data_IF_884127688080
#
_entry.id   IF_884127688080
#
_cell.length_a   1.000
_cell.length_b   1.000
_cell.length_c   1.000
_cell.angle_alpha   90.00
_cell.angle_beta   90.00
_cell.angle_gamma   90.00
#
_symmetry.space_group_name_H-M   'P 1'
#
loop_
_entity.id
_entity.type
_entity.pdbx_description
1 polymer ?
#
# COMPACT_ATOMS: atom_id res chain seq x y z
N UNK A 1 4.28 -20.36 0.84
CA UNK A 1 4.84 -18.72 1.60
C UNK A 1 5.97 -19.02 1.76
N UNK A 2 7.01 -17.63 1.01
CA UNK A 2 8.28 -18.15 1.66
C UNK A 2 8.99 -16.98 2.64
N UNK A 3 8.26 -15.93 3.30
CA UNK A 3 8.50 -15.28 4.05
C UNK A 3 7.75 -13.85 4.26
N UNK A 4 8.12 -13.16 5.25
CA UNK A 4 7.57 -11.74 5.45
C UNK A 4 8.76 -11.23 5.59
N UNK A 5 8.16 -9.62 5.49
CA UNK A 5 9.41 -8.53 6.04
C UNK A 5 9.61 -8.27 7.15
N UNK A 6 10.01 -7.58 8.01
CA UNK A 6 10.22 -6.88 9.20
C UNK A 6 8.89 -6.10 9.45
N UNK A 7 7.80 -5.89 8.43
CA UNK A 7 6.40 -5.42 8.77
C UNK A 7 5.31 -5.94 9.04
N UNK A 8 5.62 -7.49 8.15
CA UNK A 8 5.06 -8.48 8.01
C UNK A 8 4.00 -8.74 6.71
N UNK A 9 4.61 -8.15 5.71
CA UNK A 9 4.36 -8.10 4.71
C UNK A 9 4.83 -9.52 4.21
N UNK A 10 3.49 -10.12 3.27
CA UNK A 10 3.95 -11.21 2.66
C UNK A 10 5.12 -10.84 1.44
N UNK A 11 6.50 -11.49 1.65
CA UNK A 11 7.30 -11.57 0.52
C UNK A 11 7.16 -11.91 -0.73
N UNK A 12 6.65 -13.39 -0.75
CA UNK A 12 6.29 -14.36 -2.23
C UNK A 12 5.33 -15.28 -1.31
N UNK A 13 4.98 -15.83 -2.69
CA UNK A 13 3.54 -16.84 -2.26
C UNK A 13 4.23 -18.17 -3.78
N UNK A 14 4.44 -19.32 -3.04
CA UNK A 14 4.65 -20.68 -4.24
C UNK A 14 3.58 -21.20 -4.36
N UNK A 15 2.66 -21.39 -5.28
CA UNK A 15 2.12 -23.03 -5.52
C UNK A 15 2.35 -23.42 -6.37
N UNK A 16 2.06 -24.82 -6.38
CA UNK A 16 1.96 -25.69 -7.29
C UNK A 16 0.75 -25.68 -8.32
N UNK A 17 1.41 -25.63 -9.75
CA UNK A 17 0.12 -24.98 -10.86
C UNK A 17 0.65 -25.54 -11.94
N UNK A 18 -0.85 -25.68 -12.63
CA UNK A 18 0.04 -25.95 -14.13
C UNK A 18 0.34 -25.19 -15.16
N UNK A 19 1.31 -25.45 -15.83
CA UNK A 19 2.58 -24.03 -16.12
C UNK A 19 2.19 -24.63 -17.82
N UNK A 20 1.81 -26.02 -18.51
CA UNK A 20 1.54 -26.10 -19.68
C UNK A 20 0.50 -27.41 -19.80
N UNK A 21 0.00 -28.01 -21.18
CA UNK A 21 -1.20 -28.69 -21.40
C UNK A 21 -0.90 -30.06 -20.39
N UNK A 22 0.06 -30.37 -19.73
CA UNK A 22 0.25 -31.72 -19.06
C UNK A 22 1.34 -31.56 -18.25
N UNK A 23 1.92 -30.01 -17.90
CA UNK A 23 2.68 -30.13 -16.90
C UNK A 23 2.67 -29.47 -15.53
N UNK A 24 2.95 -29.71 -14.38
CA UNK A 24 2.39 -28.94 -13.14
C UNK A 24 4.10 -28.89 -13.14
N UNK A 25 4.46 -27.49 -12.21
CA UNK A 25 5.20 -27.27 -11.73
C UNK A 25 5.05 -26.17 -10.39
N UNK A 26 6.58 -25.99 -9.77
CA UNK A 26 6.43 -24.67 -8.54
C UNK A 26 6.31 -23.28 -9.65
N UNK A 27 5.16 -22.45 -8.75
CA UNK A 27 5.24 -21.27 -9.39
C UNK A 27 5.61 -20.37 -8.43
N UNK A 28 6.61 -19.25 -9.01
CA UNK A 28 7.09 -18.06 -7.65
C UNK A 28 6.21 -17.32 -8.22
N UNK A 29 5.22 -16.92 -7.06
CA UNK A 29 4.84 -14.98 -7.31
C UNK A 29 5.36 -14.28 -6.49
N UNK A 30 6.06 -13.62 -7.14
CA UNK A 30 6.62 -12.45 -7.05
C UNK A 30 6.43 -10.76 -6.47
N UNK A 31 6.13 -10.27 -5.64
CA UNK A 31 5.32 -9.36 -5.07
C UNK A 31 3.88 -9.64 -4.57
N UNK A 32 3.31 -8.89 -3.38
CA UNK A 32 2.20 -8.56 -3.19
C UNK A 32 1.37 -7.20 -3.06
N UNK A 33 1.15 -6.86 -3.84
CA UNK A 33 0.19 -5.76 -4.67
C UNK A 33 -0.49 -5.91 -4.23
N UNK A 34 -1.49 -5.12 -3.01
CA UNK A 34 -3.17 -5.68 -3.13
C UNK A 34 -4.25 -4.83 -3.59
N UNK A 35 -5.06 -5.33 -4.08
CA UNK A 35 -6.15 -4.19 -4.58
C UNK A 35 -6.89 -3.71 -3.94
N UNK A 36 -7.95 -4.59 -3.23
CA UNK A 36 -8.77 -4.15 -2.33
C UNK A 36 -8.49 -5.11 -1.20
N UNK A 37 -9.03 -4.72 0.51
CA UNK A 37 -9.31 -5.77 1.88
C UNK A 37 -10.72 -5.30 1.70
N UNK A 38 -11.38 -6.85 2.15
CA UNK A 38 -12.96 -7.05 2.30
C UNK A 38 -12.82 -7.02 3.84
N UNK A 39 -13.22 -6.12 5.04
CA UNK A 39 -13.44 -6.79 6.26
C UNK A 39 -14.79 -6.71 6.50
N UNK A 40 -15.25 -7.61 6.78
CA UNK A 40 -16.10 -8.09 6.86
C UNK A 40 -17.12 -8.31 8.78
N UNK A 41 -15.70 -7.58 9.21
CA UNK A 41 -16.06 -7.60 11.22
C UNK A 41 -17.25 -6.81 11.09
N UNK A 42 -18.17 -6.72 12.07
CA UNK A 42 -19.56 -6.29 12.58
C UNK A 42 -18.97 -5.72 13.92
N UNK A 43 -17.82 -5.87 14.52
CA UNK A 43 -17.97 -5.64 15.64
C UNK A 43 -16.18 -5.03 15.39
N UNK A 44 -15.85 -3.79 15.96
CA UNK A 44 -14.82 -3.25 16.03
C UNK A 44 -13.91 -4.22 17.29
N UNK A 45 -12.47 -4.12 17.39
CA UNK A 45 -11.50 -4.45 18.03
C UNK A 45 -11.43 -3.75 19.22
N UNK A 46 -10.68 -4.04 20.40
CA UNK A 46 -10.74 -3.82 21.74
C UNK A 46 -10.26 -2.46 21.59
N UNK A 47 -11.14 -1.23 22.19
CA UNK A 47 -10.27 0.36 22.17
C UNK A 47 -10.71 0.82 20.77
N UNK A 48 -11.17 0.37 19.64
CA UNK A 48 -10.60 1.07 18.03
C UNK A 48 -9.67 1.17 17.63
N UNK A 49 -8.09 0.37 18.39
CA UNK A 49 -7.39 0.71 18.35
C UNK A 49 -6.31 -0.01 16.95
N UNK A 50 -6.84 -0.54 16.36
CA UNK A 50 -5.91 -1.24 15.97
C UNK A 50 -6.61 -2.04 14.31
N UNK A 51 -7.63 -2.46 14.46
CA UNK A 51 -8.88 -2.58 13.67
C UNK A 51 -8.08 -2.16 11.58
N UNK A 52 -8.83 -2.60 10.95
CA UNK A 52 -8.33 -2.34 9.47
C UNK A 52 -9.95 -1.50 9.01
N UNK A 53 -9.34 0.05 8.69
CA UNK A 53 -10.57 1.09 8.56
C UNK A 53 -11.16 0.70 7.12
N UNK A 54 -12.08 -0.35 6.77
CA UNK A 54 -12.65 -1.16 5.40
C UNK A 54 -13.38 0.04 5.24
N UNK A 55 -13.30 1.44 4.52
CA UNK A 55 -13.97 2.32 4.65
C UNK A 55 -14.25 2.85 3.57
N UNK A 56 -14.12 2.23 2.20
CA UNK A 56 -14.19 2.12 0.71
C UNK A 56 -14.72 0.79 0.14
N UNK A 57 -15.78 0.73 -0.67
CA UNK A 57 -15.95 -0.74 -1.48
C UNK A 57 -15.85 -0.30 -2.86
N UNK A 58 -14.86 -0.46 -3.62
CA UNK A 58 -14.51 -0.40 -5.01
C UNK A 58 -13.20 -1.63 -5.53
N UNK A 59 -13.26 -1.91 -6.62
CA UNK A 59 -12.72 -2.70 -7.42
C UNK A 59 -10.98 -2.66 -7.11
N UNK A 60 -10.61 -1.28 -7.16
CA UNK A 60 -9.38 -0.94 -6.77
C UNK A 60 -8.73 -0.07 -5.82
N UNK A 61 -9.01 -0.12 -4.67
CA UNK A 61 -8.84 0.68 -3.40
C UNK A 61 -6.95 1.00 -3.33
N UNK A 62 -6.69 -0.02 -3.41
CA UNK A 62 -4.61 0.82 -3.73
C UNK A 62 -4.47 0.56 -5.09
N UNK A 63 -3.75 1.31 -5.46
CA UNK A 63 -3.09 1.51 -7.25
C UNK A 63 -1.63 1.58 -6.80
N UNK A 64 -0.50 1.36 -8.02
CA UNK A 64 0.63 1.83 -7.66
C UNK A 64 1.05 2.11 -8.83
N UNK A 65 2.64 2.49 -8.65
CA UNK A 65 3.29 3.36 -10.25
C UNK A 65 3.74 1.71 -10.66
N UNK A 66 4.96 2.01 -12.05
CA UNK A 66 5.75 0.83 -12.58
C UNK A 66 6.71 0.17 -12.02
N UNK A 67 6.88 0.54 -10.59
CA UNK A 67 8.30 0.74 -10.02
C UNK A 67 7.54 -0.04 -8.90
N UNK A 68 6.30 -0.61 -8.18
CA UNK A 68 5.81 -1.28 -6.98
C UNK A 68 5.30 -0.14 -6.08
N UNK A 69 5.27 1.10 -5.78
CA UNK A 69 5.52 2.14 -5.03
C UNK A 69 3.33 2.48 -5.01
N UNK A 70 3.10 2.56 -3.72
CA UNK A 70 1.55 3.06 -3.30
C UNK A 70 1.70 4.37 -3.92
N UNK A 71 0.28 4.54 -5.05
CA UNK A 71 0.04 5.93 -5.55
C UNK A 71 -1.57 6.56 -4.91
N UNK A 72 -2.17 5.46 -4.66
CA UNK A 72 -3.45 5.61 -3.94
C UNK A 72 -3.56 4.29 -2.73
N UNK A 73 -4.25 5.14 -1.83
CA UNK A 73 -5.18 3.86 -0.54
C UNK A 73 -6.65 5.10 -0.38
N UNK A 74 -7.38 4.39 -1.07
CA UNK A 74 -8.84 4.75 -0.98
C UNK A 74 -9.62 4.71 0.25
N UNK A 75 -9.18 3.61 1.40
CA UNK A 75 -9.23 3.42 2.61
C UNK A 75 -8.78 4.82 3.58
N UNK A 76 -7.69 5.25 3.36
CA UNK A 76 -6.87 5.98 3.66
C UNK A 76 -7.01 7.48 3.32
N UNK A 77 -7.79 7.73 2.36
CA UNK A 77 -8.54 8.81 1.67
C UNK A 77 -7.32 9.21 1.39
N UNK A 78 -6.72 8.91 0.98
CA UNK A 78 -5.13 9.20 -0.21
C UNK A 78 -5.22 9.26 -1.24
N UNK A 79 -5.77 10.26 -1.96
CA UNK A 79 -5.96 10.11 -3.85
C UNK A 79 -4.57 10.32 -4.88
N UNK A 80 -3.67 10.82 -4.55
CA UNK A 80 -2.39 10.89 -4.98
C UNK A 80 -1.32 10.40 -3.67
N UNK A 81 -0.26 9.65 -4.48
CA UNK A 81 1.54 9.94 -3.34
C UNK A 81 2.14 10.10 -4.86
N UNK A 82 3.22 10.97 -4.37
CA UNK A 82 4.79 11.13 -5.42
C UNK A 82 5.75 10.56 -4.72
N UNK A 83 6.87 10.06 -6.00
CA UNK A 83 8.07 9.68 -5.13
C UNK A 83 9.04 10.40 -5.80
N UNK A 84 10.43 10.61 -5.53
CA UNK A 84 11.61 10.49 -6.15
C UNK A 84 12.47 9.63 -6.86
N UNK A 85 13.40 9.69 -7.20
CA UNK A 85 14.23 8.47 -7.75
C UNK A 85 14.88 7.60 -7.09
N UNK A 86 14.82 7.86 -5.75
CA UNK A 86 15.29 6.89 -4.90
C UNK A 86 13.60 5.94 -4.42
N UNK A 87 12.76 6.29 -4.89
CA UNK A 87 11.58 6.02 -4.43
C UNK A 87 10.65 6.25 -2.92
N UNK A 88 11.15 7.27 -2.57
CA UNK A 88 10.86 8.13 -1.41
C UNK A 88 9.76 8.80 -1.96
N UNK A 89 8.68 8.42 -0.71
CA UNK A 89 7.52 9.96 -1.42
C UNK A 89 7.60 11.45 -1.19
N UNK A 90 7.71 11.76 -2.00
CA UNK A 90 8.12 13.48 -1.57
C UNK A 90 6.52 14.46 -1.50
N UNK A 91 5.39 13.77 -1.96
CA UNK A 91 4.05 14.45 -1.55
C UNK A 91 2.64 13.22 -1.46
N UNK A 92 2.02 13.36 -0.07
CA UNK A 92 0.26 12.51 -0.05
C UNK A 92 -0.53 14.04 -0.51
N UNK A 93 -1.53 13.44 -0.93
CA UNK A 93 -2.69 14.66 -1.03
C UNK A 93 -4.14 13.41 -0.67
N UNK A 94 -4.56 14.13 0.03
CA UNK A 94 -6.12 13.36 0.41
C UNK A 94 -7.02 13.84 -0.02
N UNK A 95 -8.17 13.23 -0.46
CA UNK A 95 -9.36 13.36 -1.00
C UNK A 95 -9.78 14.62 -0.37
N UNK A 96 -9.73 14.81 1.05
CA UNK A 96 -10.29 15.74 1.80
C UNK A 96 -9.54 17.11 1.31
N UNK A 97 -8.62 17.48 0.83
CA UNK A 97 -7.99 18.29 0.39
C UNK A 97 -6.36 18.80 1.33
N UNK A 98 -6.60 18.23 2.16
CA UNK A 98 -5.22 17.87 3.40
C UNK A 98 -3.96 17.13 2.59
N UNK A 99 -2.68 17.64 2.97
CA UNK A 99 -1.65 17.03 1.87
C UNK A 99 -0.49 16.76 2.81
N UNK A 100 0.43 15.96 2.95
CA UNK A 100 1.95 16.30 3.23
C UNK A 100 2.77 16.07 2.35
N UNK A 101 3.96 17.31 2.52
CA UNK A 101 5.02 17.10 1.93
C UNK A 101 6.78 16.14 2.60
N UNK A 102 7.49 15.83 1.82
CA UNK A 102 9.07 15.62 2.47
C UNK A 102 9.95 16.00 1.72
N UNK A 103 10.88 16.43 2.23
CA UNK A 103 12.13 16.96 1.61
C UNK A 103 12.98 15.78 2.45
N UNK A 104 14.25 15.40 1.33
CA UNK A 104 15.49 14.00 1.80
C UNK A 104 16.38 14.92 1.00
N UNK A 105 17.56 14.45 1.51
CA UNK A 105 18.91 15.05 1.39
C UNK A 105 19.12 13.97 -0.02
N UNK A 106 20.21 14.28 -0.62
CA UNK A 106 20.77 13.07 -1.91
C UNK A 106 20.96 11.78 -1.69
N UNK A 107 21.07 11.63 -0.65
CA UNK A 107 21.37 10.01 0.16
C UNK A 107 20.24 9.85 0.89
N UNK A 108 18.90 10.03 1.06
CA UNK A 108 17.81 9.71 1.06
C UNK A 108 17.07 9.86 2.61
N UNK A 109 18.35 10.63 3.36
CA UNK A 109 17.79 11.39 4.85
C UNK A 109 16.69 12.01 4.84
N UNK A 110 15.45 11.46 5.10
CA UNK A 110 14.50 12.68 5.54
C UNK A 110 14.60 13.96 6.43
N UNK A 111 14.51 14.98 6.01
CA UNK A 111 15.42 16.50 6.67
C UNK A 111 14.08 17.33 7.08
N UNK A 112 12.72 17.36 5.97
CA UNK A 112 11.45 17.55 6.45
C UNK A 112 10.36 17.07 6.22
N UNK A 113 9.26 17.52 7.07
CA UNK A 113 8.01 17.06 6.57
C UNK A 113 6.83 18.06 7.23
N UNK A 114 6.03 18.27 6.31
CA UNK A 114 5.26 19.90 6.17
C UNK A 114 3.45 18.86 5.90
N UNK A 115 2.86 19.10 7.11
CA UNK A 115 1.46 19.09 7.36
C UNK A 115 0.76 20.14 6.92
N UNK A 116 -0.63 19.85 6.54
CA UNK A 116 -1.76 20.25 6.53
C UNK A 116 -2.91 20.19 5.85
N UNK A 117 -4.05 20.24 6.88
CA UNK A 117 -5.26 20.00 7.03
C UNK A 117 -6.08 20.65 5.49
N UNK A 118 -7.08 19.65 4.88
CA UNK A 118 -8.09 21.10 4.32
C UNK A 118 -8.73 21.84 5.10
N UNK A 119 -8.61 23.24 4.23
CA UNK A 119 -9.38 24.44 5.21
C UNK A 119 -10.97 24.00 5.40
N UNK A 120 -11.63 24.36 6.48
CA UNK A 120 -12.88 23.70 6.70
C UNK A 120 -13.45 24.66 6.61
#
# INVERSE_FOLDING_TARGET
>A
MTGYDKNDNVLSSQCYGQTSASVYALIILTGNLLNHVDDTATTSAYNNGFEFKDGVKQANEYVYDANGNLTKDLNKGISNITYNVLNLPTGVTFASGGFIQYGYTADGIKRRMMYKEADG
#
